data_IF_606411297648
#
_entry.id   IF_606411297648
#
_cell.length_a   1.000
_cell.length_b   1.000
_cell.length_c   1.000
_cell.angle_alpha   90.00
_cell.angle_beta   90.00
_cell.angle_gamma   90.00
#
_symmetry.space_group_name_H-M   'P 1'
#
loop_
_entity.id
_entity.type
_entity.pdbx_description
1 polymer ?
#
# COMPACT_ATOMS: atom_id res chain seq x y z
N UNK A 1 -4.23 14.87 23.98
CA UNK A 1 -5.25 13.98 22.99
C UNK A 1 -5.53 14.46 21.51
N UNK A 2 -5.84 15.74 20.96
CA UNK A 2 -6.24 16.50 19.76
C UNK A 2 -4.93 16.30 18.50
N UNK A 3 -3.91 16.14 19.26
CA UNK A 3 -2.06 15.90 18.28
C UNK A 3 -2.18 14.73 17.37
N UNK A 4 -2.25 13.63 18.69
CA UNK A 4 -2.15 12.16 18.76
C UNK A 4 -2.80 12.05 16.84
N UNK A 5 -4.51 12.49 17.37
CA UNK A 5 -5.53 11.67 16.41
C UNK A 5 -5.47 12.07 15.21
N UNK A 6 -5.15 13.61 14.86
CA UNK A 6 -4.45 14.22 13.97
C UNK A 6 -3.37 13.17 12.91
N UNK A 7 -1.93 12.81 14.10
CA UNK A 7 -1.18 11.72 13.28
C UNK A 7 -1.85 10.64 13.19
N UNK A 8 -2.34 9.67 14.26
CA UNK A 8 -3.00 8.72 13.31
C UNK A 8 -4.19 9.10 12.13
N UNK A 9 -4.33 9.92 11.86
CA UNK A 9 -5.48 10.44 10.72
C UNK A 9 -4.67 10.36 9.63
N UNK A 10 -3.68 11.42 9.09
CA UNK A 10 -2.26 11.18 8.21
C UNK A 10 -1.51 10.38 7.99
N UNK A 11 -0.88 10.08 9.22
CA UNK A 11 0.18 9.01 8.84
C UNK A 11 -0.15 7.65 8.04
N UNK A 12 -1.40 7.04 8.02
CA UNK A 12 -1.15 5.90 7.41
C UNK A 12 -1.68 6.28 5.90
N UNK A 13 -2.05 7.19 5.32
CA UNK A 13 -2.43 8.06 4.11
C UNK A 13 -1.19 8.22 3.59
N UNK A 14 0.00 9.21 4.21
CA UNK A 14 1.22 9.81 4.08
C UNK A 14 1.92 8.71 3.74
N UNK A 15 2.21 7.61 4.49
CA UNK A 15 2.87 6.39 4.18
C UNK A 15 2.08 5.89 3.50
N UNK A 16 0.95 5.40 3.11
CA UNK A 16 0.03 4.47 1.48
C UNK A 16 1.01 5.19 0.52
N UNK A 17 0.47 6.29 0.51
CA UNK A 17 0.84 7.12 -0.71
C UNK A 17 2.57 7.06 -1.61
N UNK A 18 3.36 6.83 -0.22
CA UNK A 18 4.54 6.65 -0.30
C UNK A 18 5.16 5.47 -1.01
N UNK A 19 4.10 4.39 -0.08
CA UNK A 19 4.26 3.02 -0.96
C UNK A 19 3.71 2.63 -2.23
N UNK A 20 2.95 3.40 -2.47
CA UNK A 20 1.71 3.36 -3.80
C UNK A 20 3.24 4.09 -4.81
N UNK A 21 3.53 5.18 -4.88
CA UNK A 21 5.00 5.91 -5.72
C UNK A 21 6.41 4.88 -5.46
N UNK A 22 6.02 4.09 -4.42
CA UNK A 22 7.29 3.37 -4.73
C UNK A 22 7.09 2.26 -5.33
N UNK A 23 6.11 1.65 -5.86
CA UNK A 23 5.68 0.36 -6.35
C UNK A 23 5.39 0.80 -7.97
N UNK A 24 4.86 2.44 -7.91
CA UNK A 24 5.21 3.08 -9.56
C UNK A 24 6.58 2.95 -9.94
N UNK A 25 7.55 2.91 -9.48
CA UNK A 25 8.97 3.14 -10.10
C UNK A 25 9.18 1.80 -10.82
N UNK A 26 8.46 0.77 -10.47
CA UNK A 26 8.96 -0.58 -11.15
C UNK A 26 7.84 -0.25 -12.59
N UNK A 27 7.40 0.72 -12.84
CA UNK A 27 6.50 0.82 -14.17
C UNK A 27 7.63 1.74 -14.88
N UNK A 28 8.96 1.73 -14.78
CA UNK A 28 9.87 2.77 -15.42
C UNK A 28 11.10 1.20 -16.25
N UNK A 29 10.11 0.53 -16.10
CA UNK A 29 11.23 -0.60 -16.56
C UNK A 29 10.58 -1.28 -18.14
N UNK A 30 9.25 -0.61 -17.99
CA UNK A 30 8.84 -0.86 -19.71
C UNK A 30 9.24 0.09 -20.39
N UNK A 31 10.02 1.29 -20.49
CA UNK A 31 10.73 1.73 -21.04
C UNK A 31 12.11 1.11 -21.96
N UNK A 32 11.91 0.87 -23.48
CA UNK A 32 12.79 0.75 -24.53
C UNK A 32 13.60 1.80 -25.28
N UNK A 33 14.57 1.27 -25.34
CA UNK A 33 15.57 2.52 -26.32
C UNK A 33 15.54 2.54 -28.06
N UNK A 34 14.80 1.01 -28.27
CA UNK A 34 14.32 1.22 -29.33
C UNK A 34 12.96 1.64 -30.02
N UNK A 35 11.97 2.23 -29.37
CA UNK A 35 11.15 2.84 -29.59
C UNK A 35 10.86 4.16 -29.52
N UNK A 36 9.95 5.18 -29.98
CA UNK A 36 9.61 6.13 -29.96
C UNK A 36 8.73 6.52 -28.75
N UNK A 37 8.81 7.55 -27.49
CA UNK A 37 7.94 8.17 -26.83
C UNK A 37 6.79 7.25 -26.13
N UNK A 38 5.97 8.01 -28.17
CA UNK A 38 4.15 7.60 -28.16
C UNK A 38 4.11 6.34 -28.20
N UNK A 39 5.05 5.20 -28.54
CA UNK A 39 4.94 3.62 -28.42
C UNK A 39 5.03 3.19 -27.15
N UNK A 40 6.05 3.85 -26.49
CA UNK A 40 6.26 3.31 -25.06
C UNK A 40 5.11 3.83 -24.07
N UNK A 41 4.47 4.86 -24.15
CA UNK A 41 3.66 4.95 -23.54
C UNK A 41 2.17 3.99 -22.98
N UNK A 42 1.83 3.02 -24.02
CA UNK A 42 0.50 2.27 -22.99
C UNK A 42 1.21 1.26 -22.44
N UNK A 43 2.46 0.66 -22.79
CA UNK A 43 3.05 -0.31 -22.12
C UNK A 43 3.21 0.09 -20.48
N UNK A 44 4.08 1.60 -20.57
CA UNK A 44 3.69 2.08 -19.12
C UNK A 44 2.86 2.36 -18.08
N UNK A 45 1.79 2.66 -19.23
CA UNK A 45 -0.06 3.01 -18.14
C UNK A 45 0.16 1.76 -17.68
N UNK A 46 0.82 0.38 -18.74
CA UNK A 46 0.17 -1.45 -18.28
C UNK A 46 0.40 -1.25 -17.24
N UNK A 47 1.75 -1.29 -17.02
CA UNK A 47 2.80 -1.57 -15.88
C UNK A 47 2.17 -0.82 -14.66
N UNK A 48 1.58 0.39 -14.90
CA UNK A 48 1.07 1.54 -13.76
C UNK A 48 -0.54 0.85 -13.25
N UNK A 49 -0.85 -0.70 -13.76
CA UNK A 49 -2.44 -0.52 -13.25
C UNK A 49 -2.13 -1.21 -11.98
N UNK A 50 -0.96 -1.83 -11.06
CA UNK A 50 -1.19 -2.09 -9.85
C UNK A 50 -1.17 -1.12 -8.75
N UNK A 51 -0.12 -0.03 -9.07
CA UNK A 51 -0.69 1.27 -8.58
C UNK A 51 -1.74 1.65 -8.45
N UNK A 52 -2.44 2.07 -9.93
CA UNK A 52 -3.65 2.93 -9.58
C UNK A 52 -4.54 1.65 -8.80
N UNK A 53 -4.69 0.68 -8.84
CA UNK A 53 -5.44 -0.53 -8.29
C UNK A 53 -5.35 -0.08 -6.79
N UNK A 54 -4.08 0.05 -5.86
CA UNK A 54 -3.52 0.25 -4.33
C UNK A 54 -4.61 1.96 -4.52
N UNK A 55 -4.18 3.03 -5.52
CA UNK A 55 -4.72 4.34 -5.46
C UNK A 55 -6.11 4.17 -4.55
N UNK A 56 -6.74 3.20 -6.06
CA UNK A 56 -8.68 3.16 -5.44
C UNK A 56 -8.66 2.21 -4.19
N UNK A 57 -8.36 1.67 -3.80
CA UNK A 57 -8.28 1.13 -2.11
C UNK A 57 -7.85 2.32 -1.27
N UNK A 58 -6.79 3.02 -1.32
CA UNK A 58 -6.64 4.11 -0.75
C UNK A 58 -7.64 5.18 -0.30
N UNK A 59 -8.79 5.44 -2.19
CA UNK A 59 -9.47 6.50 -2.13
C UNK A 59 -10.73 6.36 -0.91
N UNK A 60 -10.79 3.98 -1.42
CA UNK A 60 -11.79 4.08 -0.46
C UNK A 60 -11.91 3.82 1.60
N UNK A 61 -10.42 3.45 1.72
CA UNK A 61 -9.58 3.87 2.68
C UNK A 61 -10.31 4.85 3.42
N UNK A 62 -9.73 5.90 2.69
CA UNK A 62 -10.25 7.58 3.43
C UNK A 62 -10.91 7.49 3.66
N UNK A 63 -12.34 7.09 3.53
CA UNK A 63 -13.51 7.51 4.12
C UNK A 63 -14.01 5.85 5.01
N UNK A 64 -13.20 4.58 4.49
CA UNK A 64 -13.47 3.63 5.56
C UNK A 64 -12.52 2.74 5.71
N UNK A 65 -11.73 3.56 7.04
CA UNK A 65 -10.50 3.23 7.06
C UNK A 65 -10.51 1.86 7.88
N UNK A 66 -11.31 0.81 8.30
CA UNK A 66 -11.53 -0.28 8.78
C UNK A 66 -11.46 -1.28 7.76
N UNK A 67 -11.88 -1.01 6.65
CA UNK A 67 -12.20 -2.25 5.27
C UNK A 67 -10.77 -1.64 4.53
N UNK A 68 -10.52 -0.06 4.37
CA UNK A 68 -9.36 -0.20 3.19
C UNK A 68 -8.01 -0.81 4.09
N UNK A 69 -8.19 -0.03 5.38
CA UNK A 69 -6.67 -1.39 6.45
C UNK A 69 -6.88 -2.65 6.53
N UNK A 70 -8.37 -3.03 6.40
CA UNK A 70 -8.44 -4.57 6.27
C UNK A 70 -7.78 -5.19 4.63
N UNK A 71 -8.63 -4.69 3.69
CA UNK A 71 -7.70 -4.73 2.84
C UNK A 71 -6.05 -5.16 2.28
N UNK A 72 -5.73 -3.91 3.14
CA UNK A 72 -4.10 -3.48 2.78
C UNK A 72 -3.37 -4.78 3.55
N UNK A 73 -3.82 -4.98 4.64
CA UNK A 73 -3.36 -6.22 5.13
C UNK A 73 -3.45 -7.35 4.30
N UNK A 74 -4.46 -7.78 3.89
CA UNK A 74 -4.69 -9.23 3.25
C UNK A 74 -4.05 -9.44 1.98
N UNK A 75 -4.43 -7.77 1.83
CA UNK A 75 -3.62 -7.85 0.28
C UNK A 75 -1.38 -8.12 0.14
N UNK A 76 -1.34 -7.36 1.43
CA UNK A 76 0.13 -7.52 2.05
C UNK A 76 0.50 -8.88 2.26
N UNK A 77 -0.33 -9.30 3.01
CA UNK A 77 -0.19 -10.95 3.66
C UNK A 77 -0.05 -11.99 2.43
N UNK A 78 -1.59 -11.94 1.84
CA UNK A 78 -1.83 -12.49 0.89
C UNK A 78 -1.21 -12.79 -0.29
N UNK A 79 -0.23 -11.95 -0.73
CA UNK A 79 0.01 -11.51 -1.89
C UNK A 79 1.70 -12.22 -1.68
N UNK A 80 2.06 -12.11 -0.37
CA UNK A 80 3.73 -12.69 -0.05
C UNK A 80 4.24 -14.17 -0.65
N UNK A 81 2.90 -15.29 -0.47
CA UNK A 81 3.65 -16.26 -0.59
C UNK A 81 3.63 -16.78 -2.49
N UNK A 82 2.72 -15.72 -2.98
CA UNK A 82 2.86 -15.83 -4.59
C UNK A 82 4.14 -14.80 -4.91
N UNK A 83 4.23 -13.56 -4.51
CA UNK A 83 5.82 -12.98 -4.92
C UNK A 83 6.67 -13.61 -4.61
N UNK A 84 6.63 -14.31 -3.25
CA UNK A 84 7.91 -15.10 -2.95
C UNK A 84 8.39 -16.18 -3.72
N UNK A 85 7.31 -17.25 -4.39
CA UNK A 85 7.69 -17.86 -4.83
C UNK A 85 8.33 -17.65 -6.47
N UNK A 86 7.74 -16.35 -6.79
CA UNK A 86 7.77 -15.74 -8.41
C UNK A 86 9.47 -15.78 -8.53
N UNK A 87 9.75 -14.53 -7.44
CA UNK A 87 11.16 -14.35 -7.40
C UNK A 87 12.24 -15.40 -7.08
N UNK A 88 11.81 -16.31 -6.32
CA UNK A 88 12.72 -17.59 -5.62
C UNK A 88 12.68 -18.56 -7.10
N UNK A 89 12.00 -19.02 -7.83
CA UNK A 89 12.10 -19.30 -9.28
C UNK A 89 12.83 -18.58 -10.05
N UNK A 90 13.25 -17.01 -10.22
CA UNK A 90 14.11 -16.34 -10.64
C UNK A 90 15.44 -16.84 -10.48
N UNK A 91 15.57 -16.25 -9.13
CA UNK A 91 16.66 -16.33 -8.46
C UNK A 91 17.31 -17.06 -7.38
N UNK A 92 16.73 -18.44 -7.22
CA UNK A 92 17.27 -19.65 -6.13
C UNK A 92 17.50 -18.97 -4.87
N UNK A 93 17.44 -18.26 -4.63
CA UNK A 93 17.63 -17.47 -3.45
C UNK A 93 17.08 -16.74 -2.40
N UNK A 94 16.94 -18.00 -1.00
CA UNK A 94 15.53 -17.70 -0.02
C UNK A 94 15.94 -16.26 0.17
N UNK A 95 17.33 -15.84 0.60
CA UNK A 95 17.64 -14.33 1.33
C UNK A 95 17.24 -13.06 0.30
N UNK A 96 17.30 -13.65 -0.70
CA UNK A 96 16.81 -12.19 -1.55
C UNK A 96 15.47 -12.22 -1.97
N UNK A 97 14.71 -13.08 -2.17
CA UNK A 97 13.41 -13.46 -2.40
C UNK A 97 12.42 -13.03 -1.10
N UNK A 98 12.87 -13.55 0.54
CA UNK A 98 12.20 -13.09 1.30
C UNK A 98 12.76 -11.24 1.56
N UNK A 99 14.02 -11.32 1.15
CA UNK A 99 14.09 -9.11 0.96
C UNK A 99 13.15 -8.67 0.33
N UNK A 100 12.60 -8.93 -1.28
CA UNK A 100 12.03 -8.64 -2.47
C UNK A 100 10.17 -8.47 -1.72
N UNK A 101 10.01 -9.51 -1.14
CA UNK A 101 8.91 -9.92 -0.59
C UNK A 101 8.78 -8.57 0.51
N UNK A 102 9.61 -8.18 1.89
CA UNK A 102 9.77 -8.08 2.65
C UNK A 102 9.66 -6.13 2.13
N UNK A 103 10.11 -6.03 1.06
CA UNK A 103 10.64 -4.32 0.28
C UNK A 103 8.94 -4.14 -0.42
N UNK A 104 8.65 -5.06 -0.73
CA UNK A 104 7.23 -4.97 -1.57
C UNK A 104 5.89 -4.95 -1.06
N UNK A 105 5.26 -6.10 0.04
CA UNK A 105 4.76 -6.24 0.78
C UNK A 105 4.38 -5.45 2.28
N UNK A 106 5.55 -5.75 3.28
CA UNK A 106 5.17 -5.24 4.05
C UNK A 106 4.72 -3.45 4.51
N UNK A 107 5.48 -2.86 3.69
CA UNK A 107 4.75 -1.40 3.80
C UNK A 107 3.01 -1.11 3.73
N UNK A 108 2.85 -2.21 3.03
CA UNK A 108 0.97 -2.01 3.04
C UNK A 108 0.41 -2.87 3.99
N UNK A 109 1.41 -3.68 4.73
CA UNK A 109 0.85 -4.50 5.86
C UNK A 109 0.63 -3.28 7.08
N UNK A 110 2.14 -2.44 7.09
CA UNK A 110 1.88 -1.83 8.52
C UNK A 110 1.08 -0.53 7.90
N UNK A 111 0.88 -0.26 6.81
CA UNK A 111 -0.50 0.88 6.35
C UNK A 111 -1.95 0.06 6.51
N UNK A 112 -2.11 -1.11 6.46
CA UNK A 112 -3.28 -1.32 6.95
C UNK A 112 -3.41 -1.70 8.47
N UNK A 113 -2.62 -1.72 8.81
CA UNK A 113 -2.55 -2.21 10.63
C UNK A 113 -2.98 -0.48 11.39
N UNK A 114 -1.76 0.76 10.71
CA UNK A 114 -2.47 2.19 10.75
C UNK A 114 -3.79 2.44 10.76
N UNK A 115 -4.33 2.05 9.18
CA UNK A 115 -5.70 2.50 9.45
C UNK A 115 -6.67 2.17 10.42
N UNK A 116 -6.73 0.49 10.48
CA UNK A 116 -7.47 -0.24 11.16
C UNK A 116 -7.06 0.09 12.64
N UNK A 117 -6.16 0.99 13.22
CA UNK A 117 -5.90 1.59 14.46
C UNK A 117 -6.40 2.98 14.55
N UNK A 118 -6.22 3.54 13.23
CA UNK A 118 -6.85 4.69 13.28
C UNK A 118 -8.22 5.09 13.56
N UNK A 119 -9.08 3.79 13.20
CA UNK A 119 -10.71 3.99 12.90
C UNK A 119 -10.92 3.42 14.74
N UNK A 120 -10.22 2.59 15.25
CA UNK A 120 -10.30 2.65 16.58
C UNK A 120 -10.59 3.59 17.29
N UNK A 121 -8.63 4.37 17.44
CA UNK A 121 -8.86 5.45 17.99
C UNK A 121 -9.57 6.75 18.29
N UNK A 122 -10.33 6.63 16.21
CA UNK A 122 -11.08 7.72 16.54
C UNK A 122 -12.83 7.14 17.15
N UNK A 123 -13.17 6.59 17.06
CA UNK A 123 -14.50 5.31 17.49
C UNK A 123 -14.31 5.78 18.86
N UNK A 124 -13.32 5.41 19.55
CA UNK A 124 -12.86 5.60 21.12
C UNK A 124 -12.96 7.11 21.41
N UNK A 125 -12.62 8.03 20.56
CA UNK A 125 -12.32 9.45 21.14
C UNK A 125 -13.88 10.26 20.50
N UNK A 126 -15.04 9.40 19.59
CA UNK A 126 -16.06 10.41 19.67
C UNK A 126 -17.10 9.74 21.05
N UNK A 127 -17.39 8.50 21.16
CA UNK A 127 -17.79 7.45 22.57
C UNK A 127 -17.65 8.50 23.84
N UNK A 128 -15.89 8.94 24.41
CA UNK A 128 -15.46 9.84 25.26
C UNK A 128 -16.37 10.90 25.34
N UNK A 129 -16.73 11.58 24.46
CA UNK A 129 -17.03 13.21 24.36
C UNK A 129 -18.58 13.16 24.60
N UNK A 130 -19.26 12.39 23.70
CA UNK A 130 -20.43 11.66 23.96
C UNK A 130 -21.22 11.09 25.49
N UNK A 131 -20.04 11.32 26.53
CA UNK A 131 -20.48 10.60 27.93
C UNK A 131 -19.65 12.24 28.76
N UNK A 132 -19.29 13.01 27.98
CA UNK A 132 -18.65 14.30 29.00
C UNK A 132 -19.78 15.64 28.46
N UNK A 133 -20.89 15.51 27.82
CA UNK A 133 -21.81 16.59 27.66
C UNK A 133 -22.82 15.49 27.99
#
# INVERSE_FOLDING_TARGET
>A
MKKNLALFHWLPRALCVMAILFISLFALDSFDTELSLCQQLPAFLIHLIPSFVLGVILLVAWKWEYIGGFIFTVLGLGLSPWIYMMNYQMNHSIWMSMGVVLMITFPFVVVGILFVLSHFLKKKNTATNAIAE
#
